data_IF_498336145695
#
_entry.id   IF_498336145695
#
_cell.length_a   1.000
_cell.length_b   1.000
_cell.length_c   1.000
_cell.angle_alpha   90.00
_cell.angle_beta   90.00
_cell.angle_gamma   90.00
#
_symmetry.space_group_name_H-M   'P 1'
#
loop_
_entity.id
_entity.type
_entity.pdbx_description
1 polymer ?
#
# COMPACT_ATOMS: atom_id res chain seq x y z
N UNK A 1 -32.84 -15.53 -41.04
CA UNK A 1 -32.66 -15.07 -42.08
C UNK A 1 -31.82 -14.22 -42.29
N UNK A 2 -30.99 -13.94 -43.20
CA UNK A 2 -29.59 -13.49 -43.10
C UNK A 2 -29.72 -11.70 -43.83
N UNK A 3 -29.17 -10.88 -43.36
CA UNK A 3 -27.99 -9.86 -43.78
C UNK A 3 -28.79 -8.55 -44.93
N UNK A 4 -28.45 -7.61 -44.80
CA UNK A 4 -27.67 -6.57 -46.06
C UNK A 4 -27.87 -5.23 -45.71
N UNK A 5 -26.80 -4.44 -45.03
CA UNK A 5 -25.39 -4.18 -45.32
C UNK A 5 -25.63 -3.15 -46.47
N UNK A 6 -26.13 -1.88 -46.79
CA UNK A 6 -25.38 -0.92 -47.56
C UNK A 6 -24.11 -1.09 -47.85
N UNK A 7 -23.76 -1.33 -49.82
CA UNK A 7 -22.62 -0.61 -50.16
C UNK A 7 -23.07 0.79 -50.95
N UNK A 8 -21.88 1.59 -50.99
CA UNK A 8 -21.62 2.72 -51.85
C UNK A 8 -20.22 3.05 -52.44
N UNK A 9 -20.33 2.93 -53.45
CA UNK A 9 -19.06 2.61 -54.48
C UNK A 9 -18.84 4.00 -54.80
N UNK A 10 -17.24 4.32 -55.10
CA UNK A 10 -16.62 5.38 -55.77
C UNK A 10 -15.39 5.18 -56.40
N UNK A 11 -14.42 5.13 -56.76
CA UNK A 11 -15.03 4.94 -58.64
C UNK A 11 -13.25 4.54 -59.24
N UNK A 12 -13.06 3.97 -60.40
CA UNK A 12 -12.18 3.44 -61.06
C UNK A 12 -11.03 4.68 -61.70
N UNK A 13 -9.62 4.29 -61.58
CA UNK A 13 -8.84 4.89 -62.56
C UNK A 13 -8.15 4.39 -62.31
N UNK A 14 -7.33 4.08 -63.58
CA UNK A 14 -7.12 3.14 -64.89
C UNK A 14 -5.54 3.60 -64.53
N UNK A 15 -4.90 1.86 -64.55
CA UNK A 15 -3.65 1.32 -65.32
C UNK A 15 -2.04 1.95 -65.03
N UNK A 16 -1.46 1.34 -64.86
CA UNK A 16 0.41 1.02 -64.65
C UNK A 16 0.56 -0.47 -64.02
N UNK A 17 0.58 -1.50 -65.04
CA UNK A 17 0.88 -2.45 -63.96
C UNK A 17 2.07 -3.01 -63.90
N UNK A 18 2.68 -2.61 -62.34
CA UNK A 18 3.99 -2.92 -61.84
C UNK A 18 3.85 -4.61 -61.15
N UNK A 19 5.03 -5.30 -61.28
CA UNK A 19 4.49 -6.16 -60.17
C UNK A 19 4.58 -6.32 -58.83
N UNK A 20 3.99 -6.32 -58.60
CA UNK A 20 3.90 -6.50 -56.58
C UNK A 20 4.38 -7.45 -55.96
N UNK A 21 6.25 -7.15 -55.91
CA UNK A 21 6.61 -8.25 -55.00
C UNK A 21 5.95 -8.41 -53.84
N UNK A 22 4.81 -9.97 -53.55
CA UNK A 22 4.20 -9.90 -52.47
C UNK A 22 5.47 -10.13 -51.21
N UNK A 23 6.08 -9.01 -50.38
CA UNK A 23 6.57 -9.41 -49.03
C UNK A 23 5.85 -9.60 -48.24
N UNK A 24 5.77 -10.75 -48.32
CA UNK A 24 4.99 -11.50 -47.06
C UNK A 24 5.70 -11.02 -45.50
N UNK A 25 5.27 -9.84 -45.02
CA UNK A 25 5.70 -9.12 -43.77
C UNK A 25 5.08 -9.76 -42.93
N UNK A 26 5.40 -11.11 -42.51
CA UNK A 26 4.61 -11.42 -41.12
C UNK A 26 5.11 -10.20 -39.58
N UNK A 27 3.60 -9.54 -39.42
CA UNK A 27 4.18 -8.54 -38.71
C UNK A 27 4.05 -9.60 -37.37
N UNK A 28 5.01 -9.58 -36.71
CA UNK A 28 5.39 -10.26 -35.34
C UNK A 28 4.78 -9.28 -34.19
N UNK A 29 3.30 -9.77 -33.56
CA UNK A 29 2.92 -9.30 -32.58
C UNK A 29 3.78 -9.40 -31.97
N UNK A 30 4.41 -8.49 -30.80
CA UNK A 30 5.12 -8.40 -29.48
C UNK A 30 4.37 -8.53 -28.51
N UNK A 31 4.56 -9.89 -28.13
CA UNK A 31 4.59 -9.89 -26.31
C UNK A 31 3.87 -8.44 -25.90
N UNK A 32 3.05 -7.76 -24.89
CA UNK A 32 2.79 -7.10 -24.06
C UNK A 32 3.82 -7.40 -22.68
N UNK A 33 5.19 -6.03 -22.85
CA UNK A 33 5.91 -5.78 -21.88
C UNK A 33 4.77 -6.38 -20.49
N UNK A 34 6.15 -7.00 -19.40
CA UNK A 34 5.51 -7.42 -18.06
C UNK A 34 5.23 -5.89 -17.35
N UNK A 35 5.60 -4.75 -17.61
CA UNK A 35 5.40 -4.10 -16.68
C UNK A 35 4.23 -3.07 -17.60
N UNK A 36 3.62 -3.56 -18.93
CA UNK A 36 2.44 -2.89 -19.12
C UNK A 36 1.63 -3.72 -19.08
N UNK A 37 1.44 -4.23 -18.10
CA UNK A 37 0.16 -5.93 -17.97
C UNK A 37 -0.04 -5.09 -16.50
N UNK A 38 1.21 -5.34 -15.72
CA UNK A 38 1.43 -5.03 -14.60
C UNK A 38 0.42 -3.20 -14.30
N UNK A 39 0.59 -2.44 -14.85
CA UNK A 39 -0.14 -1.54 -14.99
C UNK A 39 -1.48 -1.70 -15.32
N UNK A 40 -1.76 -2.43 -16.07
CA UNK A 40 -3.55 -2.11 -15.93
C UNK A 40 -4.23 -2.92 -14.68
N UNK A 41 -3.27 -3.24 -13.75
CA UNK A 41 -3.82 -4.06 -12.61
C UNK A 41 -4.05 -2.65 -11.01
N UNK A 42 -5.19 -2.80 -10.68
CA UNK A 42 -5.32 -2.16 -9.22
C UNK A 42 -4.86 -2.63 -8.22
N UNK A 43 -4.34 -1.88 -7.42
CA UNK A 43 -3.62 -2.38 -6.03
C UNK A 43 -4.81 -3.42 -5.33
N UNK A 44 -3.89 -4.36 -4.38
CA UNK A 44 -4.58 -5.19 -3.65
C UNK A 44 -4.94 -4.71 -2.22
N UNK A 45 -4.10 -3.84 -1.85
CA UNK A 45 -4.22 -3.07 -0.69
C UNK A 45 -3.45 -3.65 0.24
N UNK A 46 -3.23 -3.43 1.76
CA UNK A 46 -2.56 -4.42 2.63
C UNK A 46 -3.23 -4.85 3.92
N UNK A 47 -2.79 -5.96 4.07
CA UNK A 47 -3.66 -6.73 5.48
C UNK A 47 -2.36 -6.92 6.26
N UNK A 48 -2.59 -6.51 7.74
CA UNK A 48 -1.57 -6.87 8.83
C UNK A 48 -1.54 -8.34 9.10
N UNK A 49 -1.05 -8.77 9.71
CA UNK A 49 -0.87 -10.68 9.54
C UNK A 49 -1.50 -10.32 11.10
N UNK A 50 -0.99 -9.74 12.44
CA UNK A 50 -1.67 -9.70 12.86
C UNK A 50 -3.63 -9.57 13.53
N UNK A 51 -3.91 -8.91 12.16
CA UNK A 51 -5.38 -8.69 11.99
C UNK A 51 -5.83 -9.82 11.49
N UNK A 52 -5.52 -10.34 10.75
CA UNK A 52 -5.88 -11.70 9.78
C UNK A 52 -5.68 -13.08 10.47
N UNK A 53 -4.81 -13.35 11.27
CA UNK A 53 -4.63 -14.03 12.38
C UNK A 53 -6.02 -13.91 13.12
N UNK A 54 -5.72 -12.74 14.03
CA UNK A 54 -7.14 -12.56 14.40
C UNK A 54 -8.36 -13.15 14.40
N UNK A 55 -8.75 -12.51 13.10
CA UNK A 55 -9.92 -13.11 12.41
C UNK A 55 -10.18 -14.66 12.34
N UNK A 56 -9.16 -15.02 12.21
CA UNK A 56 -9.25 -16.62 12.47
C UNK A 56 -8.70 -17.68 13.44
N UNK A 57 -8.57 -16.99 14.59
CA UNK A 57 -8.26 -17.40 15.69
C UNK A 57 -7.11 -18.04 15.59
N UNK A 58 -6.03 -17.60 15.12
CA UNK A 58 -4.87 -17.82 15.23
C UNK A 58 -4.09 -17.27 16.17
N UNK A 59 -3.05 -17.59 17.30
CA UNK A 59 -2.48 -16.97 17.69
C UNK A 59 -1.28 -16.43 16.61
N UNK A 60 -1.40 -14.82 16.87
CA UNK A 60 0.49 -14.12 16.39
C UNK A 60 1.15 -14.23 17.17
N UNK A 61 2.18 -14.78 16.75
CA UNK A 61 3.83 -14.64 17.29
C UNK A 61 4.81 -13.93 17.14
N UNK A 62 5.02 -12.66 18.00
CA UNK A 62 5.66 -11.41 18.49
C UNK A 62 7.03 -11.04 17.19
N UNK A 63 7.35 -10.94 16.29
CA UNK A 63 8.64 -10.87 15.45
C UNK A 63 9.51 -9.85 16.58
N UNK A 64 9.61 -9.09 17.46
CA UNK A 64 9.99 -8.34 17.97
C UNK A 64 10.27 -8.44 19.95
N UNK A 65 10.04 -9.76 20.21
CA UNK A 65 9.95 -10.45 21.62
C UNK A 65 11.27 -10.70 22.07
N UNK A 66 11.80 -10.20 23.56
CA UNK A 66 12.08 -11.08 24.16
C UNK A 66 13.85 -10.22 23.75
N UNK A 67 13.63 -8.87 23.21
CA UNK A 67 14.67 -7.79 23.30
C UNK A 67 15.80 -7.67 21.87
N UNK A 68 15.02 -8.73 20.74
CA UNK A 68 15.61 -8.89 19.83
C UNK A 68 15.08 -7.89 18.53
N UNK A 69 14.77 -6.56 19.22
CA UNK A 69 14.47 -5.90 17.89
C UNK A 69 15.53 -5.41 17.37
N UNK A 70 15.67 -5.35 15.91
CA UNK A 70 16.76 -4.27 15.24
C UNK A 70 17.08 -2.87 14.44
N UNK A 71 16.94 -2.12 15.46
CA UNK A 71 17.11 -0.12 15.37
C UNK A 71 18.08 -0.49 14.15
N UNK A 72 17.63 0.43 13.36
CA UNK A 72 17.97 0.58 12.24
C UNK A 72 19.51 1.88 12.57
N UNK A 73 20.59 1.39 11.59
CA UNK A 73 21.24 2.02 11.96
C UNK A 73 21.77 3.58 12.11
N UNK A 74 20.25 4.21 11.58
CA UNK A 74 20.55 5.41 10.88
C UNK A 74 19.06 5.92 11.43
N UNK A 75 18.37 5.17 12.54
CA UNK A 75 17.17 5.38 12.88
C UNK A 75 16.31 5.19 12.46
N UNK A 76 16.87 5.11 10.50
CA UNK A 76 15.25 4.83 9.59
C UNK A 76 15.92 3.68 9.18
N UNK A 77 15.11 3.17 7.64
CA UNK A 77 15.15 2.85 6.50
C UNK A 77 16.16 3.40 5.52
N UNK A 78 17.53 2.88 5.05
CA UNK A 78 18.18 3.40 3.99
C UNK A 78 17.52 2.96 2.55
N UNK A 79 16.71 2.30 2.70
CA UNK A 79 16.13 1.25 1.04
C UNK A 79 15.11 -0.08 1.53
N UNK A 80 15.43 -0.91 0.40
CA UNK A 80 14.26 -1.58 0.71
C UNK A 80 14.75 -2.71 -0.44
N UNK A 81 15.00 -4.02 0.01
CA UNK A 81 15.59 -5.53 -0.46
C UNK A 81 14.42 -6.22 -1.01
N UNK A 82 14.62 -6.27 -2.19
CA UNK A 82 13.36 -7.32 -3.28
C UNK A 82 13.92 -8.79 -3.09
N UNK A 83 12.79 -9.42 -2.84
CA UNK A 83 13.41 -11.14 -2.29
C UNK A 83 12.50 -11.69 -3.61
N UNK A 84 12.58 -12.90 -3.58
CA UNK A 84 11.90 -14.36 -3.97
C UNK A 84 11.48 -14.99 -2.91
N UNK A 85 10.34 -16.10 -2.76
CA UNK A 85 10.31 -16.80 -2.19
C UNK A 85 11.27 -18.47 -2.05
N UNK A 86 11.50 -18.39 -2.82
CA UNK A 86 12.05 -19.83 -3.15
C UNK A 86 11.06 -21.56 -3.49
N UNK A 87 9.90 -21.11 -2.87
CA UNK A 87 8.84 -21.86 -2.67
C UNK A 87 7.31 -21.92 -3.73
N UNK A 88 7.79 -22.57 -5.00
CA UNK A 88 6.61 -22.50 -5.56
C UNK A 88 5.22 -23.12 -5.24
N UNK A 89 4.49 -22.49 -5.60
CA UNK A 89 2.85 -22.58 -5.17
C UNK A 89 2.85 -22.44 -4.10
N UNK A 90 3.43 -21.63 -3.13
CA UNK A 90 3.08 -21.34 -1.61
C UNK A 90 2.17 -19.99 -2.03
N UNK A 91 1.54 -19.23 -1.85
CA UNK A 91 0.66 -17.84 -1.27
C UNK A 91 1.34 -16.91 -0.04
N UNK A 92 1.30 -15.94 -0.46
CA UNK A 92 1.70 -15.05 0.31
C UNK A 92 0.93 -15.30 1.91
N UNK A 93 0.04 -15.54 2.09
CA UNK A 93 -0.84 -16.78 2.61
C UNK A 93 -0.34 -17.91 3.63
N UNK A 94 0.31 -18.92 3.10
CA UNK A 94 0.59 -19.99 3.22
C UNK A 94 2.29 -19.22 3.92
N UNK A 95 2.86 -18.76 3.38
CA UNK A 95 4.22 -17.61 3.86
C UNK A 95 4.01 -17.29 5.38
N UNK A 96 3.31 -16.40 4.98
CA UNK A 96 2.66 -15.66 6.68
C UNK A 96 2.16 -16.29 7.63
N UNK A 97 1.67 -17.74 7.33
CA UNK A 97 1.42 -18.51 8.50
C UNK A 97 2.42 -19.57 8.73
N UNK A 98 3.44 -19.64 7.97
CA UNK A 98 4.68 -20.32 8.50
C UNK A 98 5.46 -19.33 8.80
N UNK A 99 5.98 -18.44 8.57
CA UNK A 99 6.46 -17.50 9.42
C UNK A 99 6.16 -16.96 10.68
N UNK A 100 5.14 -17.15 10.86
CA UNK A 100 4.11 -16.75 11.99
C UNK A 100 4.74 -17.70 12.93
N UNK A 101 4.73 -18.76 12.33
CA UNK A 101 4.89 -20.49 13.23
C UNK A 101 6.39 -20.11 13.93
N UNK A 102 7.35 -20.26 12.42
CA UNK A 102 8.56 -21.07 12.35
C UNK A 102 9.56 -19.79 12.57
N UNK A 103 9.77 -18.26 12.46
CA UNK A 103 10.71 -17.41 12.75
C UNK A 103 11.65 -17.62 13.97
N UNK A 104 10.95 -18.07 15.04
CA UNK A 104 12.18 -18.25 15.85
C UNK A 104 13.03 -19.24 16.05
N UNK A 105 12.60 -20.49 15.32
CA UNK A 105 13.32 -21.71 14.95
C UNK A 105 14.35 -21.33 14.04
N UNK A 106 14.10 -20.58 12.67
CA UNK A 106 14.67 -20.92 11.38
C UNK A 106 15.33 -19.28 11.68
N UNK A 107 15.30 -18.14 12.42
CA UNK A 107 15.91 -16.74 12.34
C UNK A 107 16.13 -16.39 11.90
N UNK A 108 14.83 -16.23 10.86
CA UNK A 108 14.37 -15.83 9.72
C UNK A 108 12.85 -14.85 9.72
N UNK A 109 12.65 -14.35 8.95
CA UNK A 109 11.78 -13.18 8.63
C UNK A 109 11.71 -11.74 7.71
N UNK A 110 10.41 -11.51 7.02
CA UNK A 110 10.52 -10.03 6.01
C UNK A 110 9.62 -9.50 6.59
N UNK A 111 9.57 -8.40 6.44
CA UNK A 111 8.29 -7.36 6.51
C UNK A 111 7.60 -7.56 5.76
N UNK A 112 6.99 -8.12 4.31
CA UNK A 112 5.71 -8.55 4.15
C UNK A 112 6.06 -9.49 3.03
N UNK A 113 4.87 -10.46 2.81
CA UNK A 113 4.80 -11.27 1.42
C UNK A 113 4.10 -10.33 0.70
N UNK A 114 4.11 -11.22 -0.79
CA UNK A 114 3.29 -10.03 -1.52
C UNK A 114 3.10 -11.63 -3.08
N UNK A 115 2.31 -11.29 -2.74
CA UNK A 115 1.89 -12.40 -4.24
C UNK A 115 0.26 -11.24 -5.03
N UNK A 116 -0.26 -11.90 -6.09
CA UNK A 116 -1.18 -11.54 -7.10
C UNK A 116 -2.72 -11.27 -6.71
N UNK A 117 -2.29 -11.84 -5.07
CA UNK A 117 -4.06 -11.31 -4.98
C UNK A 117 -3.69 -10.67 -3.54
N UNK A 118 -2.73 -10.38 -2.89
CA UNK A 118 -2.87 -10.01 -1.37
C UNK A 118 -0.86 -9.54 -1.06
N UNK A 119 -0.87 -8.65 0.01
CA UNK A 119 0.30 -8.01 0.10
C UNK A 119 -0.26 -8.32 2.04
N UNK A 120 0.46 -8.83 2.32
CA UNK A 120 0.68 -9.20 3.97
C UNK A 120 1.82 -8.76 4.68
N UNK A 121 1.26 -7.46 5.45
CA UNK A 121 2.87 -7.10 6.16
C UNK A 121 3.03 -7.67 7.80
N UNK A 122 4.25 -8.39 7.76
CA UNK A 122 3.98 -9.19 8.88
C UNK A 122 4.84 -8.52 9.87
N UNK A 123 6.00 -7.57 9.96
CA UNK A 123 6.44 -6.83 10.74
C UNK A 123 6.35 -5.34 10.43
N UNK A 124 6.42 -4.57 11.50
CA UNK A 124 6.60 -2.87 11.43
C UNK A 124 7.75 -2.80 10.22
N UNK A 125 7.66 -1.72 9.30
CA UNK A 125 9.01 -1.01 8.77
C UNK A 125 9.25 -0.52 9.37
N UNK A 126 9.26 0.12 10.70
CA UNK A 126 10.36 1.03 11.43
C UNK A 126 11.80 0.21 12.59
N UNK A 127 11.47 -0.83 12.27
CA UNK A 127 12.15 -1.98 12.63
C UNK A 127 13.31 -2.15 11.51
N UNK A 128 14.39 -2.80 11.55
CA UNK A 128 14.98 -3.93 10.52
C UNK A 128 14.25 -5.68 10.98
N UNK A 129 14.58 -6.59 10.09
CA UNK A 129 14.15 -7.51 9.91
C UNK A 129 15.19 -8.29 9.73
N UNK A 130 15.52 -10.21 9.96
CA UNK A 130 15.99 -10.72 9.70
C UNK A 130 15.87 -12.04 8.00
N UNK A 131 16.28 -10.94 7.23
CA UNK A 131 15.74 -12.08 5.85
C UNK A 131 16.78 -11.49 4.69
N UNK A 132 18.17 -11.04 5.01
CA UNK A 132 19.01 -10.52 4.21
C UNK A 132 20.55 -10.37 4.71
N UNK A 133 20.37 -11.28 5.12
CA UNK A 133 21.86 -11.16 6.30
C UNK A 133 22.40 -9.77 7.18
N UNK A 134 23.08 -10.24 8.22
CA UNK A 134 23.73 -8.88 8.91
C UNK A 134 23.76 -7.78 9.04
N UNK A 135 24.16 -7.54 7.70
CA UNK A 135 24.82 -6.26 6.88
C UNK A 135 23.88 -5.27 6.08
N UNK A 136 22.44 -6.06 6.09
CA UNK A 136 21.22 -5.74 5.64
C UNK A 136 20.25 -5.46 6.54
N UNK A 137 20.15 -5.87 7.45
CA UNK A 137 19.06 -6.24 8.13
C UNK A 137 18.60 -5.18 9.06
N UNK A 138 19.70 -4.60 9.54
CA UNK A 138 19.35 -2.87 10.39
C UNK A 138 19.77 -1.44 9.18
N UNK A 139 19.17 -1.73 8.27
CA UNK A 139 19.42 -0.82 6.52
C UNK A 139 18.58 -0.92 5.65
N UNK A 140 17.53 -1.65 5.77
CA UNK A 140 16.73 -2.40 4.81
C UNK A 140 15.26 -2.79 5.12
N UNK A 141 14.04 -1.80 4.40
CA UNK A 141 13.01 -2.96 4.29
C UNK A 141 13.04 -4.18 3.53
N UNK A 142 12.14 -5.42 3.60
CA UNK A 142 12.77 -6.50 3.32
C UNK A 142 11.19 -6.86 2.94
N UNK A 143 10.87 -7.44 1.50
CA UNK A 143 9.71 -7.82 0.83
C UNK A 143 9.79 -9.00 -0.01
N UNK A 144 9.27 -9.95 0.15
CA UNK A 144 9.51 -11.52 -0.21
C UNK A 144 8.07 -11.35 -1.28
N UNK A 145 8.45 -11.57 -2.71
CA UNK A 145 7.73 -11.99 -3.78
C UNK A 145 7.40 -13.31 -3.93
N UNK A 146 6.06 -13.53 -3.79
CA UNK A 146 5.73 -15.14 -3.99
C UNK A 146 5.87 -15.50 -5.92
N UNK A 147 6.24 -16.92 -5.18
CA UNK A 147 6.38 -17.16 -6.96
C UNK A 147 4.94 -17.75 -7.88
N UNK A 148 4.86 -17.56 -8.71
CA UNK A 148 3.65 -17.26 -9.46
C UNK A 148 3.87 -18.62 -10.45
N UNK A 149 2.28 -19.05 -10.92
CA UNK A 149 2.07 -20.36 -12.11
C UNK A 149 1.90 -19.66 -13.58
N UNK A 150 1.66 -18.13 -13.87
CA UNK A 150 0.77 -17.69 -14.72
C UNK A 150 1.40 -16.05 -14.93
N UNK A 151 1.87 -15.83 -16.04
CA UNK A 151 2.49 -14.29 -16.31
C UNK A 151 1.74 -13.30 -16.04
N UNK A 152 0.03 -13.15 -16.14
CA UNK A 152 -1.15 -12.74 -15.70
C UNK A 152 -0.88 -12.37 -14.03
N UNK A 153 -0.58 -13.74 -13.51
CA UNK A 153 -0.21 -13.47 -12.15
C UNK A 153 1.11 -12.81 -11.92
N UNK A 154 1.93 -13.39 -12.80
CA UNK A 154 3.33 -12.70 -12.03
C UNK A 154 3.61 -10.80 -12.19
N UNK A 155 2.95 -10.70 -13.29
CA UNK A 155 3.09 -8.93 -13.68
C UNK A 155 2.17 -8.42 -12.65
N UNK A 156 0.90 -9.05 -11.61
CA UNK A 156 0.11 -8.78 -11.19
C UNK A 156 0.83 -8.57 -9.91
N UNK A 157 1.35 -9.50 -9.40
CA UNK A 157 2.16 -9.51 -7.75
C UNK A 157 3.70 -8.97 -8.01
N UNK A 158 3.89 -8.65 -8.89
CA UNK A 158 5.04 -7.45 -9.34
C UNK A 158 4.41 -5.82 -9.37
N UNK A 159 3.48 -6.24 -9.89
CA UNK A 159 2.49 -4.85 -9.66
C UNK A 159 2.31 -4.51 -8.09
N UNK A 160 1.78 -5.31 -6.97
CA UNK A 160 1.28 -4.99 -6.31
C UNK A 160 2.84 -4.67 -5.08
N UNK A 161 3.86 -5.70 -5.52
CA UNK A 161 4.88 -5.41 -4.68
C UNK A 161 5.50 -3.86 -5.10
N UNK A 162 5.40 -3.59 -6.42
CA UNK A 162 5.69 -2.01 -6.59
C UNK A 162 5.62 -0.76 -6.05
N UNK A 163 3.99 -1.44 -6.27
CA UNK A 163 3.44 -0.64 -5.25
C UNK A 163 3.26 -0.17 -3.83
N UNK A 164 3.46 -1.58 -3.24
CA UNK A 164 3.42 -1.27 -2.19
C UNK A 164 4.88 -0.80 -1.99
N UNK A 165 6.37 -1.11 -2.57
CA UNK A 165 7.62 -0.66 -2.41
C UNK A 165 7.54 0.95 -2.12
N UNK A 166 6.74 1.62 -3.69
CA UNK A 166 6.81 2.81 -3.57
C UNK A 166 6.32 3.63 -2.53
N UNK A 167 5.15 3.26 -2.01
CA UNK A 167 4.43 3.78 -0.78
C UNK A 167 5.43 3.60 0.24
N UNK A 168 6.45 2.94 0.65
CA UNK A 168 7.21 2.86 1.87
C UNK A 168 8.48 3.70 1.61
N UNK A 169 9.27 3.93 -0.08
CA UNK A 169 9.89 5.24 -0.05
C UNK A 169 9.40 6.51 0.18
N UNK A 170 8.32 6.81 -0.07
CA UNK A 170 7.38 7.90 0.47
C UNK A 170 6.99 8.05 1.97
N UNK A 171 6.92 6.78 2.59
CA UNK A 171 6.36 6.69 3.78
C UNK A 171 8.35 7.59 4.86
N UNK A 172 9.19 6.70 4.12
CA UNK A 172 10.18 7.25 4.79
C UNK A 172 11.22 8.16 4.13
N UNK A 173 10.57 8.99 3.15
CA UNK A 173 11.42 10.05 2.46
C UNK A 173 12.62 9.47 1.61
N UNK A 174 12.66 8.57 0.98
CA UNK A 174 13.44 8.07 0.41
C UNK A 174 13.20 7.89 -0.96
N UNK A 175 14.26 8.65 -1.75
CA UNK A 175 14.25 8.77 -3.52
C UNK A 175 14.47 7.30 -4.41
N UNK A 176 13.95 6.60 -5.07
CA UNK A 176 13.94 5.37 -5.68
C UNK A 176 14.97 5.95 -6.52
N UNK A 177 16.32 4.95 -6.38
CA UNK A 177 17.67 4.95 -6.53
C UNK A 177 17.91 3.32 -6.69
N UNK A 178 18.13 2.57 -8.30
CA UNK A 178 18.55 1.23 -8.07
C UNK A 178 19.88 0.96 -8.08
N UNK A 179 19.89 0.37 -6.78
CA UNK A 179 21.42 -0.19 -6.44
C UNK A 179 22.19 -1.32 -6.88
N UNK A 180 21.31 -2.13 -7.99
CA UNK A 180 21.64 -3.69 -8.12
C UNK A 180 22.85 -3.44 -9.14
N UNK A 181 23.38 -2.58 -9.83
CA UNK A 181 24.76 -2.78 -10.32
C UNK A 181 25.28 -1.64 -9.73
N UNK A 182 25.36 -0.73 -8.73
CA UNK A 182 26.26 -0.15 -8.27
C UNK A 182 26.68 -0.70 -6.60
N UNK A 183 25.49 -0.92 -5.76
CA UNK A 183 25.96 -0.67 -4.86
C UNK A 183 25.79 0.19 -3.69
N UNK A 184 25.03 1.04 -4.70
CA UNK A 184 24.46 2.87 -3.83
C UNK A 184 23.07 2.31 -4.40
N UNK A 185 21.91 3.11 -3.57
CA UNK A 185 20.49 3.36 -3.30
C UNK A 185 20.29 2.74 -2.79
N UNK A 186 18.80 2.75 -3.09
CA UNK A 186 17.45 2.75 -2.27
C UNK A 186 16.69 1.36 -2.28
N UNK A 187 16.69 1.08 -3.90
CA UNK A 187 16.06 -0.30 -4.31
C UNK A 187 16.64 -1.07 -4.55
N UNK A 188 16.66 -2.32 -3.82
CA UNK A 188 18.30 -3.54 -3.89
C UNK A 188 17.33 -4.55 -4.19
N UNK A 189 18.45 -5.58 -4.53
CA UNK A 189 17.79 -7.05 -4.34
C UNK A 189 18.62 -7.96 -4.03
N UNK A 190 18.28 -9.06 -3.06
CA UNK A 190 19.41 -9.63 -2.59
C UNK A 190 20.99 -10.68 -3.15
N UNK A 191 20.30 -10.26 -4.01
CA UNK A 191 21.89 -10.93 -4.88
C UNK A 191 22.48 -9.18 -4.60
N UNK A 192 22.28 -8.45 -5.06
CA UNK A 192 22.66 -6.87 -5.14
C UNK A 192 23.23 -6.50 -3.34
N UNK A 193 22.76 -6.93 -2.32
CA UNK A 193 23.04 -7.42 -0.90
C UNK A 193 24.42 -7.94 -0.85
N UNK A 194 24.25 -9.70 -1.55
CA UNK A 194 25.15 -10.12 -1.36
C UNK A 194 26.69 -10.06 -2.01
N UNK A 195 26.42 -9.61 -3.68
CA UNK A 195 27.58 -8.75 -4.13
C UNK A 195 28.17 -7.13 -3.35
N UNK A 196 27.94 -6.68 -2.93
CA UNK A 196 28.19 -5.25 -2.90
C UNK A 196 28.42 -4.90 -0.56
N UNK A 197 27.41 -6.21 -0.05
CA UNK A 197 27.53 -5.92 1.43
C UNK A 197 27.94 -6.64 2.01
N UNK A 198 27.83 -8.31 2.04
CA UNK A 198 27.95 -9.73 1.84
C UNK A 198 27.04 -9.85 3.15
N UNK A 199 27.20 -10.71 3.95
CA UNK A 199 26.97 -11.30 5.16
C UNK A 199 25.74 -12.44 4.68
N UNK A 200 25.45 -12.64 3.32
CA UNK A 200 24.51 -13.72 2.64
C UNK A 200 25.00 -13.82 1.40
N UNK A 201 24.83 -14.92 0.81
CA UNK A 201 25.17 -15.55 -0.75
C UNK A 201 24.25 -16.05 -1.84
N UNK A 202 23.00 -15.26 -1.01
CA UNK A 202 21.28 -15.73 -2.02
C UNK A 202 21.64 -14.84 -3.25
N UNK A 203 20.88 -14.97 -4.11
CA UNK A 203 21.16 -14.44 -5.83
C UNK A 203 19.26 -13.82 -5.84
N UNK A 204 18.57 -14.17 -5.18
CA UNK A 204 17.04 -13.87 -5.66
C UNK A 204 17.12 -11.72 -5.76
N UNK A 205 15.44 -11.89 -6.47
CA UNK A 205 15.00 -12.70 -7.30
C UNK A 205 15.73 -13.04 -8.37
N UNK A 206 17.11 -12.99 -9.11
CA UNK A 206 17.40 -12.84 -10.21
C UNK A 206 16.93 -14.09 -11.29
N UNK A 207 17.05 -15.35 -10.46
CA UNK A 207 16.46 -16.32 -11.36
C UNK A 207 15.08 -16.43 -11.32
N UNK A 208 14.03 -15.93 -10.73
CA UNK A 208 13.02 -16.43 -10.85
C UNK A 208 12.16 -15.10 -11.67
N UNK A 209 13.12 -13.67 -11.70
CA UNK A 209 12.78 -12.65 -12.50
C UNK A 209 12.71 -13.22 -13.97
N UNK A 210 14.15 -14.06 -14.27
CA UNK A 210 14.33 -13.98 -15.70
C UNK A 210 13.64 -15.14 -16.18
N UNK A 211 12.71 -16.50 -15.47
CA UNK A 211 12.13 -17.17 -15.85
C UNK A 211 10.84 -16.10 -16.63
N UNK A 212 10.44 -15.41 -16.08
CA UNK A 212 9.26 -14.28 -17.08
C UNK A 212 9.88 -13.89 -17.80
N UNK A 213 11.15 -13.48 -18.41
CA UNK A 213 12.10 -12.22 -18.88
C UNK A 213 11.81 -11.24 -18.29
N UNK A 214 12.20 -11.15 -16.68
CA UNK A 214 11.67 -9.93 -16.22
C UNK A 214 13.09 -9.51 -15.60
N UNK A 215 13.84 -8.68 -15.06
CA UNK A 215 14.23 -8.14 -14.85
C UNK A 215 14.58 -6.97 -13.24
N UNK A 216 15.52 -6.71 -12.33
CA UNK A 216 15.33 -6.15 -11.34
C UNK A 216 15.33 -4.18 -12.22
N UNK A 217 15.92 -4.62 -13.08
CA UNK A 217 16.00 -2.72 -13.83
C UNK A 217 14.43 -2.81 -13.99
N UNK A 218 13.74 -3.62 -14.73
CA UNK A 218 12.34 -3.11 -15.11
C UNK A 218 11.11 -3.43 -14.01
N UNK A 219 11.51 -4.09 -12.75
CA UNK A 219 11.15 -3.86 -11.45
C UNK A 219 11.30 -2.59 -10.81
N UNK A 220 12.61 -2.03 -11.06
CA UNK A 220 12.94 -0.58 -10.61
C UNK A 220 12.11 0.59 -11.74
N UNK A 221 12.04 0.47 -12.75
CA UNK A 221 11.42 0.90 -13.81
C UNK A 221 9.67 1.10 -12.87
N UNK A 222 9.11 0.22 -12.55
CA UNK A 222 7.91 0.16 -12.37
C UNK A 222 7.58 0.36 -10.34
N UNK A 223 8.20 0.58 -9.95
CA UNK A 223 8.67 1.02 -8.56
C UNK A 223 8.29 2.73 -9.25
N UNK A 224 9.80 2.93 -9.59
CA UNK A 224 10.17 4.62 -9.42
C UNK A 224 8.31 5.51 -10.51
N UNK A 225 7.82 4.67 -11.39
CA UNK A 225 7.01 4.72 -12.32
C UNK A 225 5.39 5.51 -11.40
N UNK A 226 5.21 4.20 -10.18
CA UNK A 226 4.60 4.32 -9.11
C UNK A 226 4.97 5.38 -7.70
N UNK A 227 6.34 5.92 -7.51
CA UNK A 227 6.65 6.61 -6.95
C UNK A 227 6.29 7.91 -7.54
N UNK A 228 6.52 7.89 -8.85
CA UNK A 228 6.74 9.63 -9.73
C UNK A 228 4.90 10.10 -9.19
N UNK A 229 4.13 8.97 -9.56
CA UNK A 229 2.37 8.99 -9.74
C UNK A 229 2.35 9.73 -8.17
N UNK A 230 2.62 9.20 -7.73
CA UNK A 230 2.63 9.77 -5.66
C UNK A 230 2.96 10.45 -5.50
N UNK A 231 3.79 10.93 -6.37
CA UNK A 231 4.77 12.65 -5.87
C UNK A 231 3.99 13.41 -6.27
N UNK A 232 3.16 13.67 -7.71
CA UNK A 232 2.22 14.49 -8.43
C UNK A 232 1.43 15.10 -7.73
N UNK A 233 1.14 14.16 -6.83
CA UNK A 233 -0.37 14.58 -6.16
C UNK A 233 0.17 15.69 -5.20
N UNK A 234 1.33 15.88 -4.61
CA UNK A 234 1.56 16.65 -3.29
C UNK A 234 1.76 17.96 -3.46
N UNK A 235 2.21 18.49 -4.50
CA UNK A 235 2.35 19.73 -5.20
C UNK A 235 1.49 20.76 -4.78
N UNK A 236 0.39 20.81 -4.62
CA UNK A 236 -0.77 21.50 -3.97
C UNK A 236 -0.74 22.29 -2.41
N UNK A 237 0.33 22.77 -2.31
CA UNK A 237 -0.20 23.73 -1.30
C UNK A 237 -1.79 24.02 -0.46
N UNK A 238 -2.04 23.94 0.95
CA UNK A 238 -3.61 24.06 1.13
C UNK A 238 -3.31 25.42 1.88
N UNK A 239 -3.75 26.28 1.20
CA UNK A 239 -3.76 28.23 1.96
C UNK A 239 -4.72 28.02 3.00
N UNK A 240 -4.11 28.43 3.54
CA UNK A 240 -4.89 29.09 5.11
C UNK A 240 -5.63 30.38 4.96
N UNK A 241 -7.14 29.95 5.77
CA UNK A 241 -8.05 30.53 5.52
C UNK A 241 -9.19 30.01 5.02
N UNK A 242 -10.53 29.97 5.79
CA UNK A 242 -11.20 31.18 6.66
C UNK A 242 -12.01 30.40 7.93
N UNK A 243 -11.99 30.91 8.94
CA UNK A 243 -13.43 30.59 9.45
C UNK A 243 -14.88 31.08 9.49
N UNK A 244 -15.60 30.18 9.48
CA UNK A 244 -16.73 30.83 9.96
C UNK A 244 -17.79 29.59 10.75
N UNK A 245 -18.24 30.71 11.70
CA UNK A 245 -19.11 29.94 12.50
C UNK A 245 -20.84 30.24 12.32
N UNK A 246 -21.41 28.75 12.56
CA UNK A 246 -23.19 29.31 12.91
C UNK A 246 -23.24 28.19 13.57
N UNK A 247 -23.75 28.85 14.81
CA UNK A 247 -24.66 28.10 15.90
C UNK A 247 -26.13 27.73 16.11
N UNK A 248 -26.60 26.85 16.68
CA UNK A 248 -27.86 26.41 16.90
C UNK A 248 -28.87 26.01 16.08
N UNK A 249 -30.15 25.17 16.49
CA UNK A 249 -30.62 24.81 17.89
C UNK A 249 -31.63 23.53 17.35
N UNK A 250 -31.57 22.83 18.79
CA UNK A 250 -33.06 21.84 18.95
C UNK A 250 -32.59 20.72 17.95
N UNK A 251 -32.67 19.39 18.73
CA UNK A 251 -33.20 18.70 19.84
C UNK A 251 -34.70 18.36 19.08
N UNK A 252 -35.57 17.01 19.09
CA UNK A 252 -35.47 16.06 19.71
C UNK A 252 -35.96 14.60 18.88
N UNK A 253 -35.30 13.35 18.88
CA UNK A 253 -35.92 12.37 19.91
C UNK A 253 -37.40 11.40 19.19
N UNK A 254 -37.10 9.94 19.46
CA UNK A 254 -36.98 9.05 20.33
C UNK A 254 -36.76 7.58 19.62
N UNK A 255 -35.61 6.91 20.33
CA UNK A 255 -35.53 5.56 19.64
C UNK A 255 -34.29 4.56 20.65
N UNK A 256 -34.47 4.65 21.41
CA UNK A 256 -33.55 4.45 22.86
C UNK A 256 -33.08 2.78 23.12
N UNK A 257 -31.94 2.25 22.90
CA UNK A 257 -31.19 1.63 23.74
C UNK A 257 -29.91 1.32 24.42
N UNK A 258 -29.91 1.88 25.62
CA UNK A 258 -29.11 1.45 26.39
C UNK A 258 -27.58 2.26 26.16
N UNK A 259 -27.33 3.23 26.76
CA UNK A 259 -26.00 3.81 27.44
C UNK A 259 -24.85 3.08 27.95
N UNK A 260 -23.66 3.26 27.06
CA UNK A 260 -22.52 3.45 28.37
C UNK A 260 -21.27 4.88 27.34
N UNK A 261 -20.98 5.24 28.50
CA UNK A 261 -19.95 6.25 27.95
C UNK A 261 -19.05 5.44 27.56
N UNK A 262 -18.81 5.87 25.75
CA UNK A 262 -18.06 4.95 25.63
C UNK A 262 -16.88 5.10 25.74
N UNK A 263 -15.81 4.82 26.64
CA UNK A 263 -14.41 5.01 27.07
C UNK A 263 -13.97 5.36 25.71
N UNK A 264 -13.02 6.18 24.93
CA UNK A 264 -12.53 6.06 23.80
C UNK A 264 -11.14 5.37 23.77
N UNK A 265 -10.68 4.28 22.98
CA UNK A 265 -9.89 3.20 23.04
C UNK A 265 -8.87 3.42 23.48
N UNK A 266 -8.54 2.57 24.38
CA UNK A 266 -6.48 2.39 25.04
C UNK A 266 -6.03 1.32 24.32
N UNK A 267 -4.86 1.25 24.35
CA UNK A 267 -3.81 0.47 24.00
C UNK A 267 -3.68 0.87 23.01
N UNK A 268 -2.44 -0.23 22.27
CA UNK A 268 -2.15 -0.22 20.63
C UNK A 268 -3.25 0.08 19.62
N UNK A 269 -3.42 0.27 18.82
CA UNK A 269 -4.11 0.89 18.12
C UNK A 269 -3.38 1.35 16.59
N UNK A 270 -4.08 1.17 15.48
CA UNK A 270 -3.58 1.93 14.59
C UNK A 270 -4.29 2.71 13.86
N UNK A 271 -3.31 3.57 13.28
CA UNK A 271 -3.61 4.75 12.55
C UNK A 271 -4.43 4.31 11.04
N UNK A 272 -5.61 4.82 10.82
CA UNK A 272 -6.35 4.88 9.85
C UNK A 272 -6.48 5.69 8.80
N UNK A 273 -6.20 6.99 9.20
CA UNK A 273 -5.73 8.47 8.53
C UNK A 273 -4.37 8.43 8.53
N UNK A 274 -3.49 9.58 7.98
CA UNK A 274 -2.35 10.19 8.69
C UNK A 274 -2.64 11.15 9.77
N UNK A 275 -1.74 11.64 10.43
CA UNK A 275 -2.11 12.01 12.14
C UNK A 275 -0.43 13.18 12.33
N UNK A 276 -1.56 14.39 12.31
CA UNK A 276 -0.28 15.47 13.05
C UNK A 276 -0.37 15.40 14.55
N UNK A 277 0.63 15.72 15.61
CA UNK A 277 0.39 15.40 16.53
C UNK A 277 0.80 16.75 17.33
N UNK A 278 -0.17 16.47 18.66
CA UNK A 278 -0.55 17.86 19.16
C UNK A 278 -0.03 18.00 20.55
N UNK A 279 0.24 18.90 21.18
CA UNK A 279 0.66 19.17 22.46
C UNK A 279 -1.21 18.87 23.68
N UNK A 280 -0.74 18.85 24.75
CA UNK A 280 -1.42 19.49 25.75
C UNK A 280 -2.88 20.76 26.06
N UNK A 281 -2.29 21.09 25.23
CA UNK A 281 -3.08 22.78 24.78
C UNK A 281 -3.76 22.66 23.12
N UNK A 282 -3.48 21.61 22.43
CA UNK A 282 -4.18 21.08 21.34
C UNK A 282 -3.07 21.85 20.27
N UNK A 283 -1.86 22.98 20.11
CA UNK A 283 -0.54 23.57 19.79
C UNK A 283 -0.24 22.32 18.81
N UNK A 284 0.33 22.19 17.35
CA UNK A 284 0.51 21.38 16.48
C UNK A 284 1.79 21.19 16.92
N UNK A 285 2.65 19.88 17.18
CA UNK A 285 4.21 19.77 17.66
C UNK A 285 5.13 19.74 16.50
N UNK A 286 6.17 19.80 16.36
CA UNK A 286 6.87 19.71 15.01
C UNK A 286 7.49 18.31 15.00
N UNK A 287 6.99 17.41 15.76
CA UNK A 287 6.81 15.52 15.67
C UNK A 287 6.39 15.49 13.98
N UNK A 288 6.89 14.87 13.50
CA UNK A 288 6.80 14.09 11.67
C UNK A 288 5.30 13.53 11.74
N UNK A 289 4.29 14.10 10.65
CA UNK A 289 3.36 13.32 10.15
C UNK A 289 3.46 11.82 10.65
N UNK A 290 2.47 11.24 11.32
CA UNK A 290 2.44 9.66 11.41
C UNK A 290 1.00 9.57 10.73
N UNK A 291 2.15 8.41 9.49
CA UNK A 291 1.11 8.19 8.88
C UNK A 291 -0.01 6.87 9.07
N UNK A 292 -0.82 6.57 8.14
CA UNK A 292 -1.56 5.82 8.48
C UNK A 292 -1.13 4.87 7.81
N UNK A 293 -1.76 3.21 9.03
CA UNK A 293 -0.90 1.95 9.20
C UNK A 293 -0.04 1.99 10.02
N UNK A 294 0.60 3.28 10.51
CA UNK A 294 1.29 3.47 11.99
C UNK A 294 0.46 2.74 13.08
N UNK A 295 1.04 2.10 14.34
CA UNK A 295 0.55 1.26 15.19
C UNK A 295 0.62 2.38 16.13
N UNK A 296 0.39 2.98 17.31
CA UNK A 296 0.47 4.04 18.29
C UNK A 296 -0.35 3.42 19.69
N UNK A 297 0.50 3.55 20.91
CA UNK A 297 -0.30 3.39 22.27
C UNK A 297 -1.04 4.13 22.74
N UNK A 298 -2.05 4.09 22.86
CA UNK A 298 -3.17 5.44 23.41
C UNK A 298 -3.24 4.83 24.88
N UNK A 299 -3.11 5.77 25.64
CA UNK A 299 -2.99 6.09 27.03
C UNK A 299 -4.12 6.65 27.77
N UNK A 300 -4.31 7.81 26.94
CA UNK A 300 -5.50 7.91 27.45
C UNK A 300 -6.40 8.98 26.17
N UNK A 301 -7.52 9.58 26.45
CA UNK A 301 -8.42 10.24 26.28
C UNK A 301 -8.43 11.34 26.56
N UNK A 302 -8.62 12.92 25.88
CA UNK A 302 -8.62 14.14 26.20
C UNK A 302 -9.29 15.04 25.31
N UNK A 303 -10.27 15.87 25.76
CA UNK A 303 -11.19 17.03 24.89
C UNK A 303 -10.09 17.92 25.28
N UNK A 304 -9.94 18.71 23.31
CA UNK A 304 -8.89 19.73 23.66
C UNK A 304 -9.67 20.58 22.70
N UNK A 305 -10.17 22.26 23.16
CA UNK A 305 -10.64 22.35 22.55
C UNK A 305 -12.25 22.34 21.67
N UNK A 306 -12.76 21.42 22.34
CA UNK A 306 -13.95 21.15 21.70
C UNK A 306 -13.84 19.83 20.82
N UNK A 307 -12.66 19.29 20.71
CA UNK A 307 -11.86 18.25 19.53
C UNK A 307 -11.68 17.29 20.80
N UNK A 308 -11.76 15.97 20.13
CA UNK A 308 -11.59 14.47 20.62
C UNK A 308 -10.33 14.42 20.08
N UNK A 309 -8.96 14.32 21.14
CA UNK A 309 -7.78 13.40 20.82
C UNK A 309 -7.57 12.04 22.02
N UNK A 310 -6.58 11.32 21.42
CA UNK A 310 -6.01 10.26 22.16
C UNK A 310 -4.40 10.78 22.29
N UNK A 311 -3.97 10.38 23.67
CA UNK A 311 -2.92 10.54 24.13
C UNK A 311 -1.97 9.66 23.48
N UNK A 312 -0.59 9.76 22.65
CA UNK A 312 -0.10 8.63 22.34
C UNK A 312 1.38 8.29 23.14
N UNK A 313 1.61 9.46 23.88
CA UNK A 313 3.08 9.26 24.64
C UNK A 313 2.91 10.87 25.28
N UNK A 314 3.72 11.30 26.44
CA UNK A 314 4.50 12.11 27.41
C UNK A 314 3.82 13.57 26.61
N UNK A 315 2.63 14.76 26.51
CA UNK A 315 2.78 15.55 25.55
C UNK A 315 2.12 15.41 24.46
N UNK A 316 1.72 14.21 24.22
CA UNK A 316 1.62 13.76 22.53
C UNK A 316 0.65 13.81 22.23
N UNK A 317 -0.44 13.88 21.43
CA UNK A 317 -1.90 13.78 20.93
C UNK A 317 -2.30 13.98 20.17
N UNK A 318 -3.02 12.57 19.54
CA UNK A 318 -3.65 12.84 18.31
C UNK A 318 -4.93 12.93 17.81
N UNK A 319 -5.51 13.66 16.98
CA UNK A 319 -6.89 13.57 16.88
C UNK A 319 -7.64 12.23 16.79
N UNK A 320 -8.45 11.84 17.46
CA UNK A 320 -9.35 10.95 17.65
C UNK A 320 -9.90 9.89 16.53
N UNK A 321 -10.41 10.69 15.62
CA UNK A 321 -11.43 10.28 14.37
C UNK A 321 -10.39 9.87 13.37
N UNK A 322 -8.66 9.97 13.79
CA UNK A 322 -7.79 9.25 12.25
C UNK A 322 -7.63 7.82 13.35
N UNK A 323 -8.15 7.51 14.23
CA UNK A 323 -8.41 5.71 15.19
C UNK A 323 -9.74 5.53 15.15
N UNK A 324 -10.49 6.14 15.77
CA UNK A 324 -12.21 5.68 15.59
C UNK A 324 -12.74 5.61 15.04
N UNK A 325 -12.62 6.79 14.31
CA UNK A 325 -13.48 7.05 12.97
C UNK A 325 -15.17 7.87 13.40
N UNK A 326 -15.58 7.71 11.99
CA UNK A 326 -17.08 8.37 12.16
C UNK A 326 -18.02 7.55 11.38
N UNK A 327 -19.12 6.58 11.93
CA UNK A 327 -20.46 5.71 10.83
C UNK A 327 -21.05 7.25 9.91
N UNK A 328 -20.39 6.99 8.79
CA UNK A 328 -21.20 7.88 7.71
C UNK A 328 -22.22 7.31 6.69
N UNK A 329 -23.31 7.39 6.12
CA UNK A 329 -24.49 6.69 5.75
C UNK A 329 -24.51 7.25 4.14
N UNK A 330 -23.98 6.06 3.06
CA UNK A 330 -23.65 6.25 1.88
C UNK A 330 -25.33 6.78 1.38
N UNK A 331 -25.21 7.88 0.34
CA UNK A 331 -26.65 8.33 -0.23
C UNK A 331 -26.79 7.29 -1.43
N UNK A 332 -25.93 6.80 -1.96
CA UNK A 332 -25.58 6.06 -3.57
C UNK A 332 -24.75 4.22 -3.33
N UNK A 333 -24.98 4.07 -4.27
CA UNK A 333 -23.84 3.10 -4.31
C UNK A 333 -23.02 3.33 -4.71
N UNK A 334 -21.38 2.70 -4.08
CA UNK A 334 -20.32 3.58 -4.17
C UNK A 334 -19.14 2.44 -4.50
N UNK A 335 -18.00 2.69 -4.81
CA UNK A 335 -16.64 1.66 -5.30
C UNK A 335 -15.60 2.31 -4.09
N UNK A 336 -14.77 1.47 -4.19
CA UNK A 336 -13.80 1.75 -3.26
C UNK A 336 -12.29 1.92 -3.64
N UNK A 337 -11.22 2.80 -3.64
CA UNK A 337 -10.58 3.28 -4.41
C UNK A 337 -9.11 3.18 -3.46
N UNK A 338 -7.61 2.84 -3.85
CA UNK A 338 -6.76 2.18 -3.70
C UNK A 338 -5.82 4.16 -3.31
N UNK A 339 -5.00 4.10 -2.84
CA UNK A 339 -4.14 5.72 -2.30
C UNK A 339 -3.60 6.53 -3.95
N UNK A 340 -4.10 5.59 -4.70
CA UNK A 340 -3.64 6.41 -5.76
C UNK A 340 -5.09 6.53 -6.74
N UNK A 341 -5.86 6.79 -6.38
CA UNK A 341 -7.36 7.01 -6.64
C UNK A 341 -8.24 5.92 -7.58
N UNK A 342 -7.62 4.87 -7.96
CA UNK A 342 -7.97 3.72 -9.13
C UNK A 342 -8.70 3.02 -8.04
N UNK A 343 -9.96 2.48 -8.78
CA UNK A 343 -10.83 1.67 -8.16
C UNK A 343 -10.76 0.18 -7.94
N UNK A 344 -10.82 -0.26 -6.55
CA UNK A 344 -10.28 -1.42 -6.44
C UNK A 344 -11.49 -2.65 -6.78
N UNK A 345 -10.96 -3.90 -6.91
CA UNK A 345 -11.88 -5.25 -7.35
C UNK A 345 -13.06 -5.30 -6.04
N UNK A 346 -13.26 -4.62 -4.87
CA UNK A 346 -14.18 -4.81 -4.18
C UNK A 346 -15.39 -4.85 -4.51
N UNK A 347 -16.36 -5.40 -3.99
CA UNK A 347 -17.64 -5.23 -4.12
C UNK A 347 -18.09 -3.79 -4.13
N UNK A 348 -18.85 -3.55 -5.17
CA UNK A 348 -19.89 -1.88 -4.38
C UNK A 348 -20.56 -1.93 -2.70
N UNK A 349 -19.99 -0.70 -2.78
CA UNK A 349 -20.84 -0.67 -1.54
C UNK A 349 -21.84 0.07 -1.40
N UNK A 350 -23.29 -1.16 -1.08
CA UNK A 350 -24.88 -0.34 -1.36
C UNK A 350 -24.75 0.78 -0.58
N UNK A 351 -26.46 1.52 -0.93
CA UNK A 351 -26.55 2.59 -0.86
C UNK A 351 -27.14 2.63 0.88
N UNK A 352 -27.66 3.65 1.40
CA UNK A 352 -28.05 3.59 2.78
C UNK A 352 -27.45 2.62 3.81
N UNK A 353 -26.19 2.16 3.46
CA UNK A 353 -25.59 1.03 4.41
C UNK A 353 -24.54 2.38 5.15
N UNK A 354 -24.06 2.24 6.31
CA UNK A 354 -23.41 3.07 7.03
C UNK A 354 -21.39 2.50 6.87
N UNK A 355 -20.90 3.08 6.56
CA UNK A 355 -19.63 3.09 6.72
C UNK A 355 -19.09 3.87 7.21
N UNK A 356 -17.75 3.37 8.22
CA UNK A 356 -16.79 3.91 9.08
C UNK A 356 -15.80 4.89 8.34
N UNK A 357 -15.61 5.69 8.42
CA UNK A 357 -14.54 7.00 7.77
C UNK A 357 -13.70 7.31 9.24
N UNK A 358 -12.44 7.83 8.30
CA UNK A 358 -11.15 7.90 9.05
C UNK A 358 -11.05 9.19 8.90
N UNK A 359 -10.29 10.55 9.82
CA UNK A 359 -10.18 11.65 10.00
C UNK A 359 -10.89 12.41 8.78
N UNK A 360 -10.21 13.56 8.22
CA UNK A 360 -10.63 14.13 7.61
C UNK A 360 -10.83 13.70 6.04
N UNK A 361 -11.60 14.97 4.97
CA UNK A 361 -11.54 14.53 3.60
C UNK A 361 -9.67 14.53 3.18
N UNK A 362 -9.75 13.55 2.02
CA UNK A 362 -8.18 13.67 1.40
C UNK A 362 -8.49 13.72 -0.23
N UNK A 363 -7.80 14.24 -0.82
CA UNK A 363 -7.53 14.70 -2.25
C UNK A 363 -6.95 13.37 -2.76
N UNK A 364 -7.03 13.02 -4.03
CA UNK A 364 -6.40 11.77 -4.46
C UNK A 364 -7.08 12.22 -6.21
N UNK A 365 -5.79 12.54 -6.75
CA UNK A 365 -6.02 12.49 -8.23
C UNK A 365 -7.34 13.47 -8.49
N UNK A 366 -7.23 14.81 -7.85
CA UNK A 366 -8.35 15.96 -8.04
C UNK A 366 -9.87 15.55 -7.57
N UNK A 367 -10.06 14.42 -6.79
CA UNK A 367 -11.34 13.97 -6.21
C UNK A 367 -11.00 14.13 -4.62
N UNK A 368 -12.37 14.35 -4.09
CA UNK A 368 -12.40 14.38 -2.83
C UNK A 368 -12.82 12.82 -2.22
N UNK A 369 -12.16 12.50 -1.13
CA UNK A 369 -12.21 10.83 -0.58
C UNK A 369 -12.56 11.32 1.18
N UNK A 370 -13.03 9.98 1.48
CA UNK A 370 -13.10 9.72 2.98
C UNK A 370 -12.41 8.50 3.19
N UNK A 371 -11.07 8.42 3.80
CA UNK A 371 -10.17 7.06 3.80
C UNK A 371 -11.00 6.18 4.96
N UNK A 372 -11.14 4.96 4.56
CA UNK A 372 -12.14 3.35 5.10
C UNK A 372 -10.89 2.74 6.02
N UNK A 373 -9.74 2.32 5.21
CA UNK A 373 -9.01 1.94 6.06
C UNK A 373 -7.37 2.94 5.76
N UNK A 374 -5.92 2.19 6.22
CA UNK A 374 -5.21 3.06 5.67
C UNK A 374 -4.71 3.04 3.74
N UNK A 375 -5.48 1.96 3.40
CA UNK A 375 -4.95 2.13 1.87
C UNK A 375 -6.28 2.49 1.47
N UNK A 376 -7.26 2.12 1.81
CA UNK A 376 -8.67 2.16 1.00
C UNK A 376 -9.94 3.50 1.11
N UNK A 377 -10.23 4.04 0.31
CA UNK A 377 -10.57 5.36 0.17
C UNK A 377 -12.09 5.13 -0.81
N UNK A 378 -13.62 5.81 0.05
CA UNK A 378 -14.67 6.30 -0.55
C UNK A 378 -14.91 7.34 -1.11
N UNK A 379 -15.44 7.74 -2.55
CA UNK A 379 -15.74 9.04 -2.40
C UNK A 379 -16.48 10.02 -1.50
N UNK A 380 -15.92 11.33 -1.35
CA UNK A 380 -16.71 11.66 -0.18
C UNK A 380 -18.21 12.43 -0.87
N UNK A 381 -18.66 12.31 -2.21
CA UNK A 381 -19.75 12.79 -3.01
C UNK A 381 -20.56 11.78 -2.51
N UNK A 382 -20.05 10.37 -2.11
CA UNK A 382 -21.53 9.43 -1.72
C UNK A 382 -21.80 8.90 -0.33
N UNK A 383 -21.22 10.13 0.37
CA UNK A 383 -21.79 9.94 1.80
C UNK A 383 -22.56 11.14 2.49
N UNK A 384 -23.88 11.25 2.89
CA UNK A 384 -24.27 12.34 3.70
C UNK A 384 -23.43 13.42 4.82
#
# INVERSE_FOLDING_TARGET
MKLKKLITTIAIGVGLVAPIYQTNQSQAVEAASINSIAKQNSYVGVTFLNKMLQTQNIQYNKFYANGNKIYYRKGKPEGIVIHETATPGASAYNEAIYFNREWMNMYSYVHAFVDSQQVIQMMTPNYGVWGAGANANNRFIQIELCQENTRDNFAKSVNNDAIYAAKLLHRYNLVPSNACNTGSGTIWSHHAVSRFLGGTNHTDPDGYFNKWGYSMDQFYSLVKYYYDLQGADTGAKPDSGNNNSATDTGQSDVGAGKDTTSKLPTGNKTLMHDAYTYDATGQRTNSGLKTAGTTVTVTAAKLISGKQYLQIGDNEYIVASNIVGKKRILTRNAYTYDTAGRRTTDPKLLRNHSIRTYGGQVIIAGKRYYAISPTQFVKAVNFR
#
